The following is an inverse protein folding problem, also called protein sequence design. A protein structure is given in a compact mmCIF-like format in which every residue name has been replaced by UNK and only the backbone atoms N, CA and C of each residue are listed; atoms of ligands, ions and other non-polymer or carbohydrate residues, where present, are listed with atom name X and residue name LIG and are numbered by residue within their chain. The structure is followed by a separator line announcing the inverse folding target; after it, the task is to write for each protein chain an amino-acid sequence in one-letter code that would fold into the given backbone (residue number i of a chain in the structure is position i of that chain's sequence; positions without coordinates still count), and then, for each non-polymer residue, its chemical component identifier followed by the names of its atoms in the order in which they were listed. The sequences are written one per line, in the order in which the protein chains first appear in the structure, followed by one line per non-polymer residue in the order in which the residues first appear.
data_IF_201021851551
#
_entry.id   IF_201021851551
#
_cell.length_a   1.000
_cell.length_b   1.000
_cell.length_c   1.000
_cell.angle_alpha   90.00
_cell.angle_beta   90.00
_cell.angle_gamma   90.00
#
_symmetry.space_group_name_H-M   'P 1'
#
loop_
_entity.id
_entity.type
_entity.pdbx_description
1 polymer ?
#
# COMPACT_ATOMS: atom_id res chain seq x y z
N UNK A 1 7.09 9.49 -3.03
CA UNK A 1 6.02 9.56 -3.42
C UNK A 1 5.62 8.99 -4.85
N UNK A 2 6.72 8.41 -5.49
CA UNK A 2 7.11 7.96 -7.16
C UNK A 2 5.84 6.71 -6.77
N UNK A 3 6.28 5.73 -5.30
CA UNK A 3 5.19 4.86 -5.86
C UNK A 3 3.65 4.90 -5.38
N UNK A 4 3.42 5.84 -4.24
CA UNK A 4 1.93 6.27 -4.08
C UNK A 4 1.02 6.19 -5.44
N UNK A 5 1.97 7.06 -6.33
CA UNK A 5 1.12 7.64 -7.49
C UNK A 5 1.41 6.47 -8.32
N UNK A 6 2.41 5.30 -8.58
CA UNK A 6 2.14 4.42 -9.55
C UNK A 6 1.20 3.61 -8.68
N UNK A 7 0.90 3.19 -7.55
CA UNK A 7 -0.22 2.78 -7.00
C UNK A 7 -1.71 2.80 -7.30
N UNK A 8 -1.73 4.11 -6.91
CA UNK A 8 -3.13 4.74 -7.61
C UNK A 8 -3.21 4.64 -8.96
N UNK A 9 -2.45 4.67 -9.72
CA UNK A 9 -2.41 4.82 -11.43
C UNK A 9 -2.77 3.56 -11.88
N UNK A 10 -1.73 2.65 -11.07
CA UNK A 10 -2.04 1.10 -11.64
C UNK A 10 -3.61 0.84 -11.05
N UNK A 11 -4.07 1.07 -9.99
CA UNK A 11 -5.21 0.53 -9.56
C UNK A 11 -6.71 1.03 -10.29
N UNK A 12 -6.31 2.20 -10.92
CA UNK A 12 -7.13 2.96 -12.03
C UNK A 12 -7.52 2.29 -13.36
N UNK A 13 -5.94 1.90 -13.86
CA UNK A 13 -5.92 1.06 -14.96
C UNK A 13 -6.58 -0.08 -14.76
N UNK A 14 -6.31 -1.09 -13.98
CA UNK A 14 -6.94 -2.47 -13.49
C UNK A 14 -8.30 -2.34 -12.82
N UNK A 15 -9.03 -1.52 -12.90
CA UNK A 15 -10.26 -1.39 -12.23
C UNK A 15 -11.36 -1.38 -13.59
N UNK A 16 -11.32 -1.67 -14.79
CA UNK A 16 -12.06 -2.37 -16.01
C UNK A 16 -11.51 -3.55 -16.11
N UNK A 17 -10.49 -4.14 -15.69
CA UNK A 17 -10.17 -5.61 -15.97
C UNK A 17 -10.40 -6.51 -14.86
N UNK A 18 -10.07 -5.93 -13.21
CA UNK A 18 -10.31 -7.08 -12.09
C UNK A 18 -10.46 -5.66 -11.38
N UNK A 19 -12.08 -5.79 -10.51
CA UNK A 19 -12.42 -4.88 -9.76
C UNK A 19 -12.01 -4.95 -8.23
N UNK A 20 -11.33 -6.73 -7.84
CA UNK A 20 -10.78 -6.70 -6.59
C UNK A 20 -9.57 -6.48 -6.36
N UNK A 21 -8.43 -6.56 -7.68
CA UNK A 21 -7.48 -6.47 -7.45
C UNK A 21 -7.21 -4.55 -7.63
N UNK A 22 -8.25 -4.15 -8.15
CA UNK A 22 -8.35 -2.61 -8.34
C UNK A 22 -8.21 -2.06 -6.52
N UNK A 23 -9.64 -2.36 -5.89
CA UNK A 23 -10.37 -2.14 -5.21
C UNK A 23 -8.97 -2.16 -3.72
N UNK A 24 -7.97 -3.56 -3.89
CA UNK A 24 -7.44 -3.84 -3.20
C UNK A 24 -6.14 -2.87 -3.12
N UNK A 25 -5.85 -2.33 -4.04
CA UNK A 25 -4.84 -1.88 -4.45
C UNK A 25 -4.69 -0.02 -4.15
N UNK A 26 -6.45 -0.16 -4.32
CA UNK A 26 -6.55 1.70 -3.42
C UNK A 26 -6.66 1.50 -2.32
N UNK A 27 -7.45 0.29 -1.23
CA UNK A 27 -6.93 0.58 -0.14
C UNK A 27 -5.41 0.60 0.55
N UNK A 28 -4.63 -0.19 -0.16
CA UNK A 28 -3.14 -0.36 0.14
C UNK A 28 -2.40 0.82 -0.07
N UNK A 29 -2.47 1.26 -0.59
CA UNK A 29 -2.64 2.91 -1.49
C UNK A 29 -2.69 3.90 -0.52
N UNK A 30 -4.23 3.87 0.23
CA UNK A 30 -4.50 4.76 1.18
C UNK A 30 -3.37 4.25 2.60
N UNK A 31 -3.49 3.10 3.15
CA UNK A 31 -2.59 2.39 3.95
C UNK A 31 -1.29 3.38 4.16
N UNK A 32 -0.39 3.60 2.65
CA UNK A 32 0.80 3.73 2.39
C UNK A 32 0.82 5.39 2.11
N UNK A 33 -0.16 5.68 2.22
CA UNK A 33 -0.27 7.75 2.51
C UNK A 33 0.01 7.69 3.71
N UNK A 34 -1.40 7.49 4.91
CA UNK A 34 -0.79 7.45 6.38
C UNK A 34 -0.07 6.94 6.96
N UNK A 35 1.26 5.96 6.33
CA UNK A 35 2.41 5.34 6.70
C UNK A 35 3.28 6.79 6.28
N UNK A 36 3.22 6.98 4.79
CA UNK A 36 4.24 8.74 4.85
C UNK A 36 4.09 9.48 5.33
N UNK A 37 2.60 10.05 6.09
CA UNK A 37 2.17 10.67 6.81
C UNK A 37 3.02 10.40 8.33
N UNK A 38 2.93 9.55 9.08
CA UNK A 38 3.90 9.35 9.99
C UNK A 38 5.15 9.86 10.02
N UNK A 39 5.41 8.87 8.36
CA UNK A 39 6.95 9.82 8.22
C UNK A 39 7.70 11.04 8.65
N UNK A 40 6.79 11.89 7.60
CA UNK A 40 6.69 13.46 8.00
C UNK A 40 7.10 13.89 8.98
N UNK A 41 5.62 13.64 9.74
CA UNK A 41 5.08 14.17 11.32
C UNK A 41 6.60 13.66 11.79
N UNK A 42 7.25 12.46 11.94
CA UNK A 42 8.42 11.67 12.75
C UNK A 42 9.38 12.80 13.01
N UNK A 43 9.66 13.61 11.85
CA UNK A 43 10.76 14.62 11.76
C UNK A 43 10.55 16.01 13.00
N UNK A 44 9.63 16.48 13.36
CA UNK A 44 9.16 17.61 14.10
C UNK A 44 8.79 17.13 15.35
N UNK A 45 8.42 15.95 15.37
CA UNK A 45 7.99 15.17 16.56
C UNK A 45 9.20 14.43 17.79
N UNK A 46 10.08 14.50 16.65
CA UNK A 46 11.23 13.61 17.05
C UNK A 46 12.10 14.29 18.05
N UNK A 47 11.94 15.67 18.28
CA UNK A 47 12.29 16.65 19.17
C UNK A 47 11.50 16.07 20.49
N UNK A 48 10.44 16.05 20.68
CA UNK A 48 9.70 16.64 21.88
C UNK A 48 9.33 15.00 22.07
N UNK A 49 8.89 14.19 21.65
CA UNK A 49 8.61 12.36 21.92
C UNK A 49 10.15 11.38 21.84
N UNK A 50 10.66 11.39 23.01
CA UNK A 50 11.85 10.35 22.54
C UNK A 50 12.08 9.08 21.79
N UNK A 51 10.72 8.32 21.60
CA UNK A 51 10.71 7.68 20.85
C UNK A 51 10.31 7.45 19.09
N UNK A 52 9.73 9.20 19.20
CA UNK A 52 9.33 9.32 17.70
C UNK A 52 7.92 8.68 17.54
N UNK A 53 7.78 8.84 16.11
CA UNK A 53 6.65 8.07 15.39
C UNK A 53 7.23 7.15 14.11
N UNK A 54 8.55 6.81 14.21
CA UNK A 54 9.36 6.19 12.92
C UNK A 54 8.90 4.52 12.94
N UNK A 55 8.23 3.95 14.29
CA UNK A 55 7.84 2.42 14.37
C UNK A 55 6.73 3.11 13.36
N UNK A 56 5.75 3.30 13.74
CA UNK A 56 4.54 3.10 13.10
C UNK A 56 4.64 3.35 11.65
N UNK A 57 5.36 3.94 10.76
CA UNK A 57 5.85 3.83 9.26
C UNK A 57 6.80 2.33 9.05
N UNK A 58 7.44 1.84 9.93
CA UNK A 58 7.94 0.24 9.83
C UNK A 58 6.26 -0.48 9.67
N UNK A 59 5.46 -0.38 11.00
CA UNK A 59 4.63 -1.39 10.67
C UNK A 59 3.59 -1.29 9.43
N UNK A 60 3.09 -0.14 9.40
CA UNK A 60 2.23 0.45 8.12
C UNK A 60 3.21 -0.19 6.47
N UNK A 61 4.23 0.20 6.63
CA UNK A 61 4.65 -0.60 5.46
C UNK A 61 5.02 -1.96 5.44
N UNK A 62 5.13 -2.91 6.54
CA UNK A 62 4.46 -4.08 6.28
C UNK A 62 3.31 -4.68 6.06
N UNK A 63 2.25 -3.71 6.94
CA UNK A 63 1.46 -4.06 6.05
C UNK A 63 0.95 -3.52 4.88
N UNK A 64 1.85 -2.47 4.21
CA UNK A 64 1.65 -1.91 2.38
C UNK A 64 2.07 -3.69 1.85
N UNK A 65 3.03 -3.76 2.47
CA UNK A 65 3.88 -4.93 1.69
C UNK A 65 3.25 -5.92 1.64
N UNK A 66 2.38 -6.57 2.75
CA UNK A 66 1.61 -7.53 2.76
C UNK A 66 0.63 -7.53 1.64
N UNK A 67 -0.15 -6.80 1.60
CA UNK A 67 -1.28 -6.48 1.12
C UNK A 67 -0.90 -6.21 -0.12
N UNK A 68 0.25 -5.78 -0.81
CA UNK A 68 0.92 -6.10 -2.29
C UNK A 68 1.15 -7.11 -2.68
N UNK A 69 1.23 -8.32 -1.92
CA UNK A 69 1.99 -9.30 -2.19
C UNK A 69 0.66 -10.48 -2.24
N UNK A 70 -0.45 -10.34 -1.54
CA UNK A 70 -1.40 -11.06 -1.27
C UNK A 70 -2.20 -10.83 -2.77
N UNK A 71 -2.25 -9.33 -2.72
CA UNK A 71 -3.04 -8.86 -4.15
C UNK A 71 -2.49 -9.24 -5.61
N UNK A 72 -1.21 -9.60 -5.49
CA UNK A 72 -0.31 -10.19 -6.29
C UNK A 72 -0.48 -12.11 -6.57
N UNK A 73 -0.79 -12.46 -5.53
CA UNK A 73 -1.11 -13.82 -5.44
C UNK A 73 -2.39 -14.26 -5.89
N UNK A 74 -3.21 -13.82 -5.09
CA UNK A 74 -5.04 -13.74 -5.92
C UNK A 74 -4.93 -13.52 -6.76
N UNK A 75 -4.35 -12.41 -7.66
CA UNK A 75 -4.27 -11.79 -8.90
C UNK A 75 -4.04 -13.00 -9.93
N UNK A 76 -2.64 -13.89 -9.79
CA UNK A 76 -1.63 -14.68 -10.11
C UNK A 76 -3.15 -16.06 -10.04
N UNK A 77 -3.41 -16.45 -8.89
CA UNK A 77 -4.53 -17.84 -8.94
C UNK A 77 -5.34 -17.45 -10.09
N UNK A 78 -6.22 -16.69 -9.98
CA UNK A 78 -7.59 -15.87 -11.00
C UNK A 78 -7.08 -16.17 -12.37
N UNK A 79 -5.59 -15.30 -12.88
CA UNK A 79 -5.29 -15.30 -14.15
C UNK A 79 -4.92 -16.56 -14.21
N UNK A 80 -4.40 -17.67 -13.58
CA UNK A 80 -4.15 -19.45 -13.78
C UNK A 80 -5.56 -20.02 -13.88
N UNK A 81 -6.33 -19.82 -13.05
CA UNK A 81 -7.79 -20.09 -13.17
C UNK A 81 -8.77 -20.53 -14.21
N UNK A 82 -8.60 -18.89 -15.11
CA UNK A 82 -8.87 -18.33 -15.95
C UNK A 82 -8.29 -19.26 -17.43
N UNK A 83 -7.29 -19.60 -17.53
CA UNK A 83 -6.20 -20.43 -18.35
C UNK A 83 -6.51 -22.04 -18.53
N UNK A 84 -7.32 -22.07 -17.43
CA UNK A 84 -7.52 -23.80 -17.62
C UNK A 84 -8.41 -24.19 -17.86
#
# INVERSE_FOLDING_TARGET
MTALIAMVVVAALVRGKDRPVSNGLFVTALVFCVSIGFRIIDLPLCETVAMGTHFMWHILNAVVLYGLARIYIDSRERAVALAS
#
